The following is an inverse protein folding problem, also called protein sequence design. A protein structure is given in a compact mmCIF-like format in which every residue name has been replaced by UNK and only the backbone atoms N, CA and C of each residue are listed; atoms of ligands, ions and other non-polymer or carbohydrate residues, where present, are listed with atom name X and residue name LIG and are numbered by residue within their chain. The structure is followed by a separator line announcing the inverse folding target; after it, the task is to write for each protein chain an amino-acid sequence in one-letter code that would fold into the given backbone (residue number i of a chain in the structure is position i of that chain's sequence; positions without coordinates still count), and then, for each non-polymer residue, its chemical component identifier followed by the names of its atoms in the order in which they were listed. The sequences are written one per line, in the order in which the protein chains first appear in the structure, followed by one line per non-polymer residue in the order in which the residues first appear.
data_IF_914290319862
#
_entry.id   IF_914290319862
#
_cell.length_a   1.000
_cell.length_b   1.000
_cell.length_c   1.000
_cell.angle_alpha   90.00
_cell.angle_beta   90.00
_cell.angle_gamma   90.00
#
_symmetry.space_group_name_H-M   'P 1'
#
loop_
_entity.id
_entity.type
_entity.pdbx_description
1 polymer ?
#
# COMPACT_ATOMS: atom_id res chain seq x y z
N UNK A 1 22.13 -12.59 33.44
CA UNK A 1 21.71 -11.63 31.97
C UNK A 1 22.12 -9.85 32.21
N UNK A 2 22.81 -9.82 31.34
CA UNK A 2 23.67 -8.59 31.84
C UNK A 2 23.11 -6.61 32.11
N UNK A 3 23.05 -6.64 32.98
CA UNK A 3 22.27 -5.41 33.59
C UNK A 3 22.07 -4.02 32.28
N UNK A 4 23.53 -4.25 31.73
CA UNK A 4 24.16 -2.86 30.86
C UNK A 4 23.01 -2.81 29.22
N UNK A 5 22.85 -4.29 29.28
CA UNK A 5 21.94 -4.53 28.05
C UNK A 5 20.30 -4.54 28.54
N UNK A 6 19.62 -4.10 29.28
CA UNK A 6 18.59 -3.65 29.68
C UNK A 6 18.78 -2.44 29.82
N UNK A 7 19.93 -2.00 30.84
CA UNK A 7 19.50 -0.25 30.99
C UNK A 7 20.00 0.52 29.14
N UNK A 8 20.36 -0.11 28.38
CA UNK A 8 20.54 0.51 27.04
C UNK A 8 19.29 0.72 25.88
N UNK A 9 18.22 -0.61 26.40
CA UNK A 9 17.47 -1.28 26.04
C UNK A 9 16.29 0.35 26.55
N UNK A 10 16.09 -0.02 27.77
CA UNK A 10 15.19 1.03 28.29
C UNK A 10 15.82 2.21 27.83
N UNK A 11 16.96 2.96 27.98
CA UNK A 11 17.28 4.43 27.16
C UNK A 11 17.02 4.22 25.38
N UNK A 12 16.98 3.07 24.68
CA UNK A 12 15.98 3.36 23.30
C UNK A 12 14.59 3.11 23.28
N UNK A 13 14.01 2.16 24.17
CA UNK A 13 12.71 2.44 24.50
C UNK A 13 12.26 4.00 24.58
N UNK A 14 12.91 4.50 25.90
CA UNK A 14 12.19 5.95 26.34
C UNK A 14 12.36 7.25 25.25
N UNK A 15 13.37 6.58 24.10
CA UNK A 15 13.75 7.78 23.09
C UNK A 15 12.55 7.29 21.77
N UNK A 16 12.26 6.47 21.60
CA UNK A 16 11.03 5.82 21.12
C UNK A 16 9.92 6.11 21.24
N UNK A 17 9.60 5.70 22.48
CA UNK A 17 8.50 5.57 23.02
C UNK A 17 7.17 7.24 22.75
N UNK A 18 8.04 8.44 23.06
CA UNK A 18 7.74 9.53 22.66
C UNK A 18 7.39 9.96 20.99
N UNK A 19 7.86 9.60 20.12
CA UNK A 19 7.46 9.42 18.63
C UNK A 19 6.30 8.47 18.13
N UNK A 20 6.88 7.06 19.13
CA UNK A 20 5.47 5.76 18.84
C UNK A 20 4.15 6.23 19.17
N UNK A 21 4.27 7.07 20.39
CA UNK A 21 2.77 7.73 20.77
C UNK A 21 2.25 8.43 19.90
N UNK A 22 3.08 9.52 19.93
CA UNK A 22 2.74 10.84 18.74
C UNK A 22 1.90 9.98 17.10
N UNK A 23 2.97 9.04 16.62
CA UNK A 23 2.21 8.25 15.09
C UNK A 23 0.88 7.54 15.58
N UNK A 24 0.80 6.56 16.83
CA UNK A 24 -0.25 6.20 17.68
C UNK A 24 -1.20 7.14 17.59
N UNK A 25 -0.93 7.92 18.19
CA UNK A 25 -2.55 8.83 18.19
C UNK A 25 -2.61 9.81 16.86
N UNK A 26 -1.69 10.21 16.16
CA UNK A 26 -2.12 11.17 15.07
C UNK A 26 -2.91 9.39 13.73
N UNK A 27 -2.55 8.47 13.93
CA UNK A 27 -3.01 7.18 13.49
C UNK A 27 -4.41 7.14 13.76
N UNK A 28 -4.65 6.86 15.33
CA UNK A 28 -5.89 6.79 15.86
C UNK A 28 -7.40 8.27 15.65
N UNK A 29 -6.99 9.37 14.98
CA UNK A 29 -7.07 10.18 15.24
C UNK A 29 -7.67 10.36 13.81
N UNK A 30 -7.60 9.88 12.68
CA UNK A 30 -8.21 9.26 11.63
C UNK A 30 -9.03 8.21 11.87
N UNK A 31 -10.34 8.43 11.31
CA UNK A 31 -11.36 7.67 11.62
C UNK A 31 -11.31 6.75 10.52
N UNK A 32 -11.37 5.01 10.84
CA UNK A 32 -10.48 3.83 9.86
C UNK A 32 -11.74 3.98 8.94
N UNK A 33 -13.12 4.30 8.67
CA UNK A 33 -13.78 4.24 7.50
C UNK A 33 -13.37 5.42 6.42
N UNK A 34 -12.62 6.54 7.01
CA UNK A 34 -12.15 7.49 6.20
C UNK A 34 -10.69 7.16 5.61
N UNK A 35 -9.83 6.77 6.70
CA UNK A 35 -8.67 6.19 5.46
C UNK A 35 -9.33 5.43 4.82
N UNK A 36 -10.04 3.83 5.20
CA UNK A 36 -10.21 2.88 4.05
C UNK A 36 -11.11 3.65 2.73
N UNK A 37 -11.40 4.88 2.51
CA UNK A 37 -11.98 4.94 1.74
C UNK A 37 -11.22 5.68 0.50
N UNK A 38 -10.22 6.51 1.39
CA UNK A 38 -9.17 7.35 0.60
C UNK A 38 -8.44 6.27 -0.32
N UNK A 39 -8.10 5.12 0.43
CA UNK A 39 -7.31 3.89 -0.13
C UNK A 39 -8.23 3.39 -1.04
N UNK A 40 -9.85 3.35 -1.09
CA UNK A 40 -10.36 2.91 -2.62
C UNK A 40 -10.75 4.06 -3.53
N UNK A 41 -10.84 4.92 -2.87
CA UNK A 41 -10.59 6.33 -4.11
C UNK A 41 -9.26 6.43 -4.87
N UNK A 42 -8.51 5.85 -4.16
CA UNK A 42 -7.03 5.85 -4.62
C UNK A 42 -7.08 4.80 -5.88
N UNK A 43 -7.40 3.91 -5.56
CA UNK A 43 -7.01 2.81 -6.30
C UNK A 43 -8.30 2.15 -7.74
N UNK A 44 -9.75 3.95 -7.20
CA UNK A 44 -9.83 3.99 -8.51
C UNK A 44 -9.51 4.59 -9.56
N UNK A 45 -8.95 6.21 -8.88
CA UNK A 45 -8.22 6.47 -9.27
C UNK A 45 -6.82 6.07 -10.81
N UNK A 46 -6.53 5.01 -9.77
CA UNK A 46 -5.20 4.30 -10.76
C UNK A 46 -5.84 3.43 -11.62
N UNK A 47 -7.11 2.91 -11.44
CA UNK A 47 -7.98 1.96 -12.71
C UNK A 47 -8.23 2.59 -13.65
N UNK A 48 -8.98 3.79 -13.38
CA UNK A 48 -9.06 4.61 -14.33
C UNK A 48 -7.93 5.04 -15.31
N UNK A 49 -6.47 5.40 -14.88
CA UNK A 49 -5.62 5.86 -14.93
C UNK A 49 -4.84 4.95 -15.99
N UNK A 50 -5.31 3.30 -15.51
CA UNK A 50 -4.66 2.15 -16.33
C UNK A 50 -5.42 2.30 -17.48
N UNK A 51 -6.58 2.52 -17.63
CA UNK A 51 -7.74 2.08 -18.54
C UNK A 51 -7.07 3.60 -19.81
N UNK A 52 -6.62 4.33 -19.32
CA UNK A 52 -6.63 5.55 -20.26
C UNK A 52 -5.10 5.40 -20.60
N UNK A 53 -3.83 4.31 -20.19
CA UNK A 53 -2.57 4.45 -20.73
C UNK A 53 -2.69 4.19 -22.59
N UNK A 54 -1.58 4.27 -22.99
CA UNK A 54 -1.77 4.01 -24.59
C UNK A 54 -0.98 2.18 -24.64
N UNK A 55 -1.44 2.10 -25.31
CA UNK A 55 -1.13 0.58 -25.90
C UNK A 55 0.36 0.11 -26.03
N UNK A 56 0.91 0.91 -26.28
CA UNK A 56 2.67 0.86 -26.50
C UNK A 56 3.27 0.54 -24.74
N UNK A 57 2.95 1.63 -23.79
CA UNK A 57 3.63 1.57 -22.67
C UNK A 57 2.70 0.82 -21.98
N UNK A 58 1.81 -0.38 -22.34
CA UNK A 58 1.33 -1.34 -21.81
C UNK A 58 0.91 -2.63 -22.54
N UNK A 59 1.62 -2.98 -24.06
CA UNK A 59 1.86 -4.21 -24.30
C UNK A 59 3.12 -4.53 -23.99
N UNK A 60 3.23 -5.85 -23.42
CA UNK A 60 4.82 -6.55 -23.78
C UNK A 60 4.83 -7.45 -24.71
N UNK A 61 5.99 -7.51 -25.21
CA UNK A 61 6.08 -8.64 -26.05
C UNK A 61 7.21 -9.70 -25.48
N UNK A 62 6.98 -10.89 -25.04
CA UNK A 62 7.81 -11.50 -24.53
C UNK A 62 8.57 -12.40 -25.22
N UNK A 63 9.91 -12.74 -25.97
CA UNK A 63 10.60 -13.08 -26.38
C UNK A 63 9.96 -15.04 -26.70
N UNK A 64 9.19 -15.51 -25.72
CA UNK A 64 8.78 -16.93 -25.65
C UNK A 64 7.49 -17.12 -25.61
N UNK A 65 6.94 -15.64 -25.96
CA UNK A 65 5.37 -15.64 -26.27
C UNK A 65 5.39 -15.01 -27.87
N UNK A 66 5.56 -15.19 -28.83
CA UNK A 66 5.62 -14.20 -29.78
C UNK A 66 4.30 -13.67 -30.28
N UNK A 67 3.74 -13.03 -28.87
CA UNK A 67 2.06 -12.58 -29.24
C UNK A 67 2.26 -11.21 -28.20
N UNK A 68 2.07 -10.29 -28.34
CA UNK A 68 1.47 -9.23 -27.38
C UNK A 68 0.86 -9.46 -26.46
N UNK A 69 1.39 -8.96 -25.25
CA UNK A 69 0.55 -9.71 -24.05
C UNK A 69 -0.27 -8.00 -23.40
N UNK A 70 -0.76 -7.69 -22.90
CA UNK A 70 -1.78 -6.37 -22.29
C UNK A 70 -1.70 -6.68 -21.42
N UNK A 71 -0.74 -5.80 -20.49
CA UNK A 71 -0.80 -5.77 -19.05
C UNK A 71 -1.59 -4.97 -17.89
N UNK A 72 -2.35 -4.00 -18.88
CA UNK A 72 -3.89 -3.72 -18.63
C UNK A 72 -4.68 -4.37 -18.04
N UNK A 73 -5.56 -5.23 -18.75
CA UNK A 73 -6.70 -6.33 -17.91
C UNK A 73 -6.00 -7.11 -16.33
N UNK A 74 -4.74 -7.20 -16.19
CA UNK A 74 -3.78 -7.83 -15.19
C UNK A 74 -3.89 -6.36 -13.97
N UNK A 75 -3.07 -5.53 -14.31
CA UNK A 75 -3.09 -4.05 -13.62
C UNK A 75 -4.79 -4.17 -12.62
N UNK A 76 -5.65 -3.69 -13.92
CA UNK A 76 -6.60 -3.54 -13.33
C UNK A 76 -7.43 -4.90 -12.42
N UNK A 77 -7.37 -5.65 -12.53
CA UNK A 77 -7.74 -7.35 -11.86
C UNK A 77 -7.11 -7.11 -10.56
N UNK A 78 -5.85 -6.71 -10.37
CA UNK A 78 -5.39 -6.55 -9.11
C UNK A 78 -5.40 -5.24 -8.55
N UNK A 79 -5.78 -3.81 -8.92
CA UNK A 79 -6.38 -3.22 -8.39
C UNK A 79 -7.45 -3.24 -7.79
N UNK A 80 -8.75 -3.80 -8.96
CA UNK A 80 -10.01 -4.09 -8.85
C UNK A 80 -9.78 -5.35 -7.34
N UNK A 81 -9.12 -5.80 -7.09
CA UNK A 81 -9.01 -7.02 -6.16
C UNK A 81 -8.82 -6.06 -4.56
N UNK A 82 -7.52 -5.45 -4.63
CA UNK A 82 -7.44 -4.90 -3.56
C UNK A 82 -8.65 -3.78 -3.09
N UNK A 83 -9.12 -2.95 -3.86
CA UNK A 83 -10.45 -2.81 -3.61
C UNK A 83 -11.90 -3.88 -2.75
N UNK A 84 -11.94 -4.46 -2.97
CA UNK A 84 -12.81 -5.58 -2.53
C UNK A 84 -12.31 -6.21 -1.31
N UNK A 85 -10.72 -6.23 -0.89
CA UNK A 85 -9.97 -6.53 0.20
C UNK A 85 -10.73 -5.07 1.02
N UNK A 86 -10.73 -3.71 0.97
CA UNK A 86 -10.05 -2.75 1.78
C UNK A 86 -12.08 -2.75 2.10
N UNK A 87 -12.86 -3.61 1.24
CA UNK A 87 -14.37 -2.96 1.29
C UNK A 87 -14.82 -4.66 2.55
N UNK A 88 -14.01 -5.11 2.84
CA UNK A 88 -14.50 -6.46 3.41
C UNK A 88 -13.57 -6.54 4.79
N UNK A 89 -12.00 -6.41 4.67
CA UNK A 89 -11.35 -5.75 6.01
C UNK A 89 -11.25 -4.72 6.58
#
# INVERSE_FOLDING_TARGET
MDKTLTSIADAFSSVLQVPGEALRNLTLMIPIGAAKGIFILYFLILIAWVATLPREESVFEPEMLKREVSLKPFAIFSLSLMIVIYMIF
#
